data_IF_960561374849
#
_entry.id   IF_960561374849
#
_cell.length_a   1.000
_cell.length_b   1.000
_cell.length_c   1.000
_cell.angle_alpha   90.00
_cell.angle_beta   90.00
_cell.angle_gamma   90.00
#
_symmetry.space_group_name_H-M   'P 1'
#
loop_
_entity.id
_entity.type
_entity.pdbx_description
1 polymer ?
#
# COMPACT_ATOMS: atom_id res chain seq x y z
N UNK A 1 1.67 0.82 9.41
CA UNK A 1 3.30 -0.36 9.13
C UNK A 1 4.24 0.10 8.17
N UNK A 2 4.71 -0.36 8.41
CA UNK A 2 5.98 -0.28 6.95
C UNK A 2 6.80 -1.36 6.46
N UNK A 3 7.09 -2.05 5.35
CA UNK A 3 7.92 -2.77 5.52
C UNK A 3 8.65 -2.68 3.57
N UNK A 4 9.70 -3.47 3.57
CA UNK A 4 10.20 -3.24 2.15
C UNK A 4 10.50 -4.09 1.57
N UNK A 5 9.84 -3.87 -0.02
CA UNK A 5 9.92 -4.80 -0.85
C UNK A 5 10.51 -3.92 -2.62
N UNK A 6 11.53 -5.18 -2.91
CA UNK A 6 12.74 -4.60 -4.12
C UNK A 6 13.24 -3.44 -4.17
N UNK A 7 13.53 -2.80 -3.10
CA UNK A 7 14.19 -1.80 -2.95
C UNK A 7 13.24 -0.76 -2.76
N UNK A 8 12.31 -0.74 -2.71
CA UNK A 8 11.48 0.36 -2.09
C UNK A 8 10.71 -0.01 -0.51
N UNK A 9 10.63 1.10 -0.01
CA UNK A 9 9.93 1.06 1.10
C UNK A 9 8.28 1.63 1.29
N UNK A 10 7.34 0.79 1.99
CA UNK A 10 6.05 0.61 1.68
C UNK A 10 5.69 1.03 2.85
N UNK A 11 4.86 2.32 3.58
CA UNK A 11 4.34 2.38 4.38
C UNK A 11 2.79 2.50 4.61
N UNK A 12 2.22 2.11 5.00
CA UNK A 12 0.59 1.42 5.55
C UNK A 12 -0.32 2.15 6.39
N UNK A 13 -1.15 2.92 6.10
CA UNK A 13 -1.84 3.57 6.94
C UNK A 13 -3.61 2.71 6.67
N UNK A 14 -4.30 1.76 7.36
CA UNK A 14 -5.53 1.88 7.67
C UNK A 14 -6.22 2.32 8.91
N UNK A 15 -7.31 3.58 8.22
CA UNK A 15 -8.06 3.92 8.70
C UNK A 15 -9.78 3.93 8.64
N UNK A 16 -10.48 4.15 9.83
CA UNK A 16 -12.04 3.62 9.47
C UNK A 16 -12.23 5.37 9.09
N UNK A 17 -13.42 5.54 7.94
CA UNK A 17 -14.31 6.38 7.65
C UNK A 17 -14.69 7.28 8.47
N UNK A 18 -14.86 8.27 8.48
CA UNK A 18 -15.61 9.39 9.34
C UNK A 18 -17.15 9.08 10.00
N UNK A 19 -18.00 7.81 8.91
CA UNK A 19 -18.93 7.09 9.32
C UNK A 19 -18.80 5.80 9.56
N UNK A 20 -17.85 5.16 10.18
CA UNK A 20 -17.58 4.03 10.93
C UNK A 20 -17.84 2.85 9.83
N UNK A 21 -18.02 3.32 8.68
CA UNK A 21 -18.79 2.13 7.44
C UNK A 21 -17.63 1.53 7.11
N UNK A 22 -16.55 1.86 6.74
CA UNK A 22 -15.78 1.65 5.57
C UNK A 22 -13.82 2.14 6.05
N UNK A 23 -12.84 1.00 5.54
CA UNK A 23 -11.69 1.31 6.08
C UNK A 23 -11.13 1.76 5.05
N UNK A 24 -10.46 3.10 4.86
CA UNK A 24 -9.57 3.77 4.14
C UNK A 24 -8.14 3.25 4.29
N UNK A 25 -7.97 2.59 3.52
CA UNK A 25 -6.29 1.95 3.48
C UNK A 25 -5.35 2.64 2.15
N UNK A 26 -4.59 2.83 2.83
CA UNK A 26 -3.29 3.69 2.13
C UNK A 26 -1.66 2.86 1.95
N UNK A 27 -1.37 3.21 0.93
CA UNK A 27 -0.03 3.07 0.56
C UNK A 27 0.90 3.78 -0.04
N UNK A 28 1.94 4.21 0.77
CA UNK A 28 3.10 5.24 0.26
C UNK A 28 4.41 3.99 -0.22
N UNK A 29 4.88 4.70 -0.79
CA UNK A 29 5.46 3.89 -1.92
C UNK A 29 7.04 4.40 -2.44
N UNK A 30 8.52 4.18 -2.13
CA UNK A 30 9.28 5.41 -1.96
C UNK A 30 10.46 4.20 -1.82
N UNK A 31 10.88 4.45 -3.09
CA UNK A 31 12.59 3.91 -3.16
C UNK A 31 12.75 3.67 -2.44
N UNK A 32 14.16 3.40 -1.64
CA UNK A 32 15.19 3.48 -0.97
C UNK A 32 16.46 2.49 -1.32
N UNK A 33 16.75 1.65 -2.00
CA UNK A 33 18.02 1.57 -2.61
C UNK A 33 18.26 2.79 -3.74
N UNK A 34 19.66 2.45 -3.77
CA UNK A 34 20.79 3.37 -4.75
C UNK A 34 20.21 3.26 -6.24
N UNK A 35 19.28 2.08 -6.44
CA UNK A 35 18.89 2.21 -8.31
C UNK A 35 17.48 3.14 -8.13
N UNK A 36 17.19 3.26 -6.99
CA UNK A 36 15.21 3.72 -7.16
C UNK A 36 15.30 4.79 -5.80
N UNK A 37 16.63 5.32 -5.29
CA UNK A 37 16.33 6.37 -4.09
C UNK A 37 15.73 7.74 -4.74
N UNK A 38 15.35 8.25 -5.57
CA UNK A 38 14.36 9.43 -5.62
C UNK A 38 13.33 8.54 -6.51
N UNK A 39 13.07 7.63 -6.37
CA UNK A 39 11.16 7.02 -7.66
C UNK A 39 10.56 6.95 -6.26
N UNK A 40 9.76 7.96 -6.54
CA UNK A 40 7.68 7.65 -5.62
C UNK A 40 6.93 7.11 -6.98
N UNK A 41 6.33 5.78 -6.28
CA UNK A 41 5.50 5.70 -7.31
C UNK A 41 4.06 5.92 -6.76
N UNK A 42 2.97 6.29 -7.45
CA UNK A 42 1.71 6.35 -7.59
C UNK A 42 1.37 5.37 -5.68
N UNK A 43 0.76 6.42 -5.03
CA UNK A 43 0.06 5.66 -3.55
C UNK A 43 -0.90 4.52 -3.99
N UNK A 44 -0.92 3.84 -3.50
CA UNK A 44 -2.54 2.70 -3.28
C UNK A 44 -3.35 3.37 -2.19
N UNK A 45 -4.53 3.22 -2.58
CA UNK A 45 -5.65 3.82 -2.16
C UNK A 45 -6.80 2.65 -2.56
N UNK A 46 -7.35 2.12 -1.28
CA UNK A 46 -8.62 1.37 -1.13
C UNK A 46 -9.23 1.62 -0.33
N UNK A 47 -10.83 1.71 -0.47
CA UNK A 47 -12.10 1.82 0.03
C UNK A 47 -12.61 0.36 0.63
N UNK A 48 -12.78 -0.26 1.81
CA UNK A 48 -13.42 -1.61 1.59
C UNK A 48 -14.43 -1.97 2.78
N UNK A 49 -15.55 -1.95 2.55
CA UNK A 49 -16.83 -2.38 3.48
C UNK A 49 -16.18 -2.52 4.81
N UNK A 50 -16.49 -2.10 5.80
CA UNK A 50 -15.93 -2.78 7.16
C UNK A 50 -16.64 -4.05 7.42
N UNK A 51 -18.07 -4.43 6.98
CA UNK A 51 -18.96 -5.50 7.33
C UNK A 51 -18.21 -6.97 6.65
N UNK A 52 -17.53 -6.60 5.52
CA UNK A 52 -16.60 -7.57 4.64
C UNK A 52 -15.68 -8.28 5.06
N UNK A 53 -14.82 -7.18 6.17
CA UNK A 53 -13.78 -7.46 6.57
C UNK A 53 -13.28 -6.69 7.76
N UNK A 54 -12.55 -7.63 8.68
CA UNK A 54 -11.64 -7.06 9.69
C UNK A 54 -10.35 -6.23 8.88
N UNK A 55 -9.50 -5.43 10.05
CA UNK A 55 -8.86 -4.33 10.02
C UNK A 55 -7.50 -5.35 9.63
N UNK A 56 -6.81 -6.15 9.92
CA UNK A 56 -5.90 -7.43 9.53
C UNK A 56 -5.80 -7.86 8.09
N UNK A 57 -6.79 -7.70 7.40
CA UNK A 57 -7.18 -8.10 6.38
C UNK A 57 -7.04 -7.16 5.36
N UNK A 58 -7.88 -5.98 5.99
CA UNK A 58 -7.97 -4.90 5.37
C UNK A 58 -6.32 -4.19 5.04
N UNK A 59 -5.20 -4.43 5.75
CA UNK A 59 -3.77 -4.24 5.78
C UNK A 59 -3.22 -5.19 5.04
N UNK A 60 -3.73 -6.11 5.20
CA UNK A 60 -2.55 -7.32 4.21
C UNK A 60 -3.34 -7.26 2.66
N UNK A 61 -4.28 -6.80 2.33
CA UNK A 61 -4.55 -6.39 0.93
C UNK A 61 -4.37 -5.24 0.48
N UNK A 62 -4.17 -4.01 1.14
CA UNK A 62 -3.33 -3.01 0.80
C UNK A 62 -1.47 -2.86 0.35
N UNK A 63 -1.51 -3.82 1.64
CA UNK A 63 0.06 -4.38 1.38
C UNK A 63 0.32 -5.32 -0.08
N UNK A 64 -0.35 -6.04 -0.13
CA UNK A 64 -0.26 -7.19 -1.02
C UNK A 64 -0.56 -5.77 -3.14
N UNK A 65 -1.81 -5.17 -2.62
CA UNK A 65 -1.62 -4.29 -4.33
C UNK A 65 -0.67 -3.64 -3.83
N UNK A 66 -0.23 -3.07 -3.01
CA UNK A 66 1.44 -2.02 -3.31
C UNK A 66 2.70 -3.06 -3.83
N UNK A 67 2.71 -4.36 -3.30
CA UNK A 67 3.56 -5.17 -3.96
C UNK A 67 3.47 -5.08 -5.25
N UNK A 68 2.12 -5.59 -5.84
CA UNK A 68 1.52 -6.24 -7.11
C UNK A 68 2.25 -4.52 -8.02
N UNK A 69 1.92 -3.17 -7.46
CA UNK A 69 1.95 -2.24 -7.97
C UNK A 69 3.26 -1.82 -7.96
N UNK A 70 4.49 -1.79 -7.35
CA UNK A 70 5.98 -1.96 -7.78
C UNK A 70 6.54 -3.36 -8.23
N UNK A 71 5.95 -4.49 -8.17
CA UNK A 71 5.93 -5.81 -9.75
C UNK A 71 5.54 -5.30 -11.02
N UNK A 72 4.78 -4.66 -11.00
CA UNK A 72 4.07 -3.74 -12.18
C UNK A 72 5.30 -3.23 -12.81
N UNK A 73 5.14 -1.97 -11.99
CA UNK A 73 6.23 -0.88 -12.54
C UNK A 73 7.87 -1.63 -13.41
N UNK A 74 8.58 -2.18 -12.05
CA UNK A 74 9.35 -3.05 -12.55
C UNK A 74 9.53 -4.09 -13.82
N UNK A 75 8.14 -4.53 -14.22
CA UNK A 75 8.36 -5.31 -15.23
C UNK A 75 8.00 -4.48 -16.39
N UNK A 76 7.49 -2.99 -16.25
CA UNK A 76 7.54 -2.25 -17.70
C UNK A 76 8.82 -1.13 -18.03
N UNK A 77 10.12 -1.14 -16.90
CA UNK A 77 11.51 -1.19 -17.18
C UNK A 77 12.42 -1.31 -18.51
#
# INVERSE_FOLDING_TARGET
MSFEHRGFRVSTDVLPDDTGTQWYCSAKIHGVDDAYRDTTLPPVELTIPRTKIDVLMAISMVEQRARDSIDEWLAQQ
#
